data_IF_444988058112
#
_entry.id   IF_444988058112
#
_cell.length_a   1.000
_cell.length_b   1.000
_cell.length_c   1.000
_cell.angle_alpha   90.00
_cell.angle_beta   90.00
_cell.angle_gamma   90.00
#
_symmetry.space_group_name_H-M   'P 1'
#
loop_
_entity.id
_entity.type
_entity.pdbx_description
1 polymer ?
#
# COMPACT_ATOMS: atom_id res chain seq x y z
N UNK A 1 -7.21 -48.45 15.35
CA UNK A 1 -7.75 -47.04 16.57
C UNK A 1 -6.36 -46.55 16.00
N UNK A 2 -5.35 -46.97 16.49
CA UNK A 2 -4.07 -45.97 17.24
C UNK A 2 -3.35 -45.24 15.92
N UNK A 3 -3.45 -45.85 14.96
CA UNK A 3 -2.95 -45.68 13.25
C UNK A 3 -4.03 -44.32 13.07
N UNK A 4 -5.33 -44.06 12.97
CA UNK A 4 -6.46 -43.63 12.67
C UNK A 4 -6.01 -41.55 13.21
N UNK A 5 -6.18 -42.22 14.71
CA UNK A 5 -5.95 -40.79 15.40
C UNK A 5 -4.91 -40.27 15.50
N UNK A 6 -3.56 -41.02 14.90
CA UNK A 6 -2.37 -39.92 14.88
C UNK A 6 -2.13 -39.62 13.52
N UNK A 7 -2.86 -39.98 12.63
CA UNK A 7 -3.30 -39.49 11.32
C UNK A 7 -4.28 -38.36 11.34
N UNK A 8 -5.19 -38.21 12.30
CA UNK A 8 -6.06 -37.43 12.90
C UNK A 8 -5.29 -35.88 13.17
N UNK A 9 -4.41 -36.52 13.62
CA UNK A 9 -3.26 -35.47 15.01
C UNK A 9 -2.68 -34.42 14.24
N UNK A 10 -1.67 -35.60 13.35
CA UNK A 10 -0.95 -35.01 12.12
C UNK A 10 -1.73 -33.94 11.13
N UNK A 11 -2.81 -34.22 10.48
CA UNK A 11 -3.56 -33.63 9.49
C UNK A 11 -3.63 -32.21 10.49
N UNK A 12 -4.56 -32.72 11.56
CA UNK A 12 -4.75 -31.30 11.96
C UNK A 12 -3.81 -30.09 12.84
N UNK A 13 -2.42 -31.16 12.69
CA UNK A 13 -1.38 -29.81 13.40
C UNK A 13 -1.20 -29.16 11.92
N UNK A 14 -1.19 -29.79 10.52
CA UNK A 14 -0.90 -29.04 9.52
C UNK A 14 -2.29 -28.45 8.92
N UNK A 15 -3.01 -28.24 9.44
CA UNK A 15 -4.20 -27.38 9.00
C UNK A 15 -4.01 -26.18 9.86
N UNK A 16 -3.61 -26.13 11.55
CA UNK A 16 -3.71 -25.32 12.47
C UNK A 16 -2.16 -24.41 11.93
N UNK A 17 -1.04 -24.82 11.08
CA UNK A 17 0.29 -24.70 10.81
C UNK A 17 0.16 -23.46 9.93
N UNK A 18 -0.91 -23.09 9.24
CA UNK A 18 -1.06 -22.10 8.24
C UNK A 18 -0.85 -20.89 9.19
N UNK A 19 -0.12 -20.92 9.90
CA UNK A 19 0.29 -19.23 10.74
C UNK A 19 0.03 -18.12 9.53
N UNK A 20 -0.79 -16.95 9.95
CA UNK A 20 -1.01 -15.66 9.33
C UNK A 20 0.44 -15.24 9.07
N UNK A 21 0.47 -15.39 8.12
CA UNK A 21 1.94 -14.96 7.46
C UNK A 21 1.62 -13.16 7.56
N UNK A 22 2.78 -12.83 8.21
CA UNK A 22 2.50 -11.32 8.24
C UNK A 22 2.40 -10.58 7.25
N UNK A 23 0.65 -9.73 6.62
CA UNK A 23 0.98 -9.34 5.36
C UNK A 23 1.94 -8.61 5.37
N UNK A 24 2.95 -8.57 3.81
CA UNK A 24 3.79 -7.79 4.07
C UNK A 24 3.44 -6.48 3.53
N UNK A 25 3.50 -6.14 4.92
CA UNK A 25 2.62 -4.52 5.05
C UNK A 25 4.27 -3.39 4.92
N UNK A 26 3.73 -2.96 3.34
CA UNK A 26 5.04 -2.10 2.98
C UNK A 26 5.11 -0.74 4.07
N UNK A 27 6.04 -0.45 4.39
CA UNK A 27 6.43 0.42 5.38
C UNK A 27 6.18 2.39 4.47
N UNK A 28 5.65 3.05 5.34
CA UNK A 28 6.04 4.48 4.81
C UNK A 28 7.80 4.59 4.05
N UNK A 29 8.37 5.68 3.50
CA UNK A 29 9.36 5.74 3.17
C UNK A 29 9.16 7.67 2.21
N UNK A 30 10.14 7.70 2.76
CA UNK A 30 10.19 9.17 2.06
C UNK A 30 11.54 9.28 0.23
N UNK A 31 11.00 9.75 -0.59
CA UNK A 31 11.62 10.14 -1.77
C UNK A 31 11.77 11.58 -2.15
N UNK A 32 13.14 12.04 -2.57
CA UNK A 32 13.50 13.09 -2.48
C UNK A 32 13.64 13.44 -4.06
N UNK A 33 13.30 14.01 -4.56
CA UNK A 33 13.28 14.81 -6.08
C UNK A 33 13.89 15.53 -6.45
N UNK A 34 14.98 14.79 -6.96
CA UNK A 34 16.18 15.84 -7.59
C UNK A 34 16.51 17.12 -8.32
N UNK A 35 15.26 17.69 -8.56
CA UNK A 35 15.18 18.79 -9.70
C UNK A 35 14.12 18.96 -9.60
N UNK A 36 13.33 18.60 -9.32
CA UNK A 36 11.34 18.75 -9.74
C UNK A 36 10.52 19.24 -8.48
N UNK A 37 9.61 20.48 -8.09
CA UNK A 37 8.66 20.38 -7.31
C UNK A 37 7.59 19.45 -7.69
N UNK A 38 7.09 18.72 -6.51
CA UNK A 38 6.05 17.51 -6.77
C UNK A 38 5.18 18.09 -7.01
N UNK A 39 4.65 19.40 -7.01
CA UNK A 39 3.13 20.22 -7.87
C UNK A 39 3.31 20.33 -9.42
N UNK A 40 4.39 19.96 -9.73
CA UNK A 40 4.43 20.32 -10.99
C UNK A 40 5.44 18.79 -12.08
N UNK A 41 5.10 17.92 -11.71
CA UNK A 41 5.54 16.73 -12.24
C UNK A 41 4.71 16.97 -13.58
N UNK A 42 5.75 16.64 -14.66
CA UNK A 42 5.23 15.86 -15.55
C UNK A 42 4.45 14.58 -15.95
N UNK A 43 3.47 14.23 -16.26
CA UNK A 43 2.80 13.12 -16.30
C UNK A 43 3.87 11.99 -17.22
N UNK A 44 3.55 10.58 -16.15
CA UNK A 44 4.96 9.77 -16.29
C UNK A 44 5.73 10.22 -15.74
N UNK A 45 6.15 10.74 -15.11
CA UNK A 45 7.74 10.98 -13.99
C UNK A 45 7.10 10.34 -12.84
N UNK A 46 7.94 9.24 -12.64
CA UNK A 46 8.17 8.45 -11.41
C UNK A 46 7.21 7.48 -11.17
N UNK A 47 6.18 6.75 -12.25
CA UNK A 47 4.89 5.86 -12.18
C UNK A 47 4.09 6.47 -10.85
N UNK A 48 4.18 7.84 -10.90
CA UNK A 48 3.49 8.55 -9.82
C UNK A 48 1.86 9.21 -11.10
N UNK A 49 0.62 8.18 -9.94
CA UNK A 49 -0.45 8.94 -11.27
C UNK A 49 -1.76 9.44 -9.67
N UNK A 50 -1.57 10.96 -10.26
CA UNK A 50 -2.58 12.33 -10.22
C UNK A 50 -3.98 11.28 -9.63
N UNK A 51 -4.66 11.56 -8.50
CA UNK A 51 -5.26 10.49 -7.55
C UNK A 51 -6.78 10.90 -7.82
N UNK A 52 -6.99 12.77 -8.14
CA UNK A 52 -8.13 13.00 -8.42
C UNK A 52 -7.99 14.59 -8.44
N UNK A 53 -8.28 15.59 -8.88
CA UNK A 53 -8.48 17.04 -9.30
C UNK A 53 -8.68 17.95 -7.67
N UNK A 54 -10.16 17.23 -6.72
CA UNK A 54 -9.57 17.51 -5.35
C UNK A 54 -8.99 17.06 -4.04
N UNK A 55 -8.52 16.02 -4.37
CA UNK A 55 -7.40 15.84 -3.39
C UNK A 55 -6.11 16.31 -4.19
N UNK A 56 -5.49 17.62 -3.59
CA UNK A 56 -4.30 18.19 -3.91
C UNK A 56 -3.14 17.65 -3.27
N UNK A 57 -1.82 17.80 -3.46
CA UNK A 57 -0.74 16.92 -3.27
C UNK A 57 -0.86 15.39 -3.11
N UNK A 58 -1.61 15.06 -3.69
CA UNK A 58 -1.45 13.19 -3.25
C UNK A 58 -1.30 12.63 -4.73
N UNK A 59 -0.66 12.01 -4.61
CA UNK A 59 -0.55 10.92 -5.90
C UNK A 59 -0.24 9.13 -5.65
N UNK A 60 -0.95 8.48 -6.74
CA UNK A 60 -0.27 6.75 -6.73
C UNK A 60 0.75 6.44 -6.47
N UNK A 61 1.42 5.54 -5.89
CA UNK A 61 2.84 4.96 -6.66
C UNK A 61 3.02 3.66 -7.03
N UNK A 62 3.45 4.15 -8.26
CA UNK A 62 3.75 2.86 -9.51
C UNK A 62 2.06 2.43 -9.66
N UNK A 63 1.92 0.96 -10.30
CA UNK A 63 0.76 0.40 -11.13
C UNK A 63 0.07 -0.77 -9.84
N UNK A 64 -1.45 -0.16 -9.60
CA UNK A 64 -2.23 -0.33 -8.67
C UNK A 64 -2.29 0.63 -7.02
N UNK A 65 -3.43 0.88 -6.60
CA UNK A 65 -3.56 1.88 -6.01
C UNK A 65 -3.51 1.19 -3.98
N UNK A 66 -2.11 0.58 -4.08
CA UNK A 66 -1.45 0.02 -2.77
C UNK A 66 -0.86 1.19 -1.45
N UNK A 67 0.09 2.30 -2.56
CA UNK A 67 0.65 3.08 -2.02
C UNK A 67 0.21 4.48 -2.00
N UNK A 68 0.35 5.30 -1.20
CA UNK A 68 -0.31 6.66 -1.54
C UNK A 68 0.36 7.80 -1.24
N UNK A 69 1.35 8.37 -2.16
CA UNK A 69 2.61 9.41 -1.59
C UNK A 69 1.56 11.02 -1.22
N UNK A 70 2.10 11.52 -0.31
CA UNK A 70 1.95 12.96 -0.12
C UNK A 70 3.14 14.07 -0.75
N UNK A 71 2.84 15.02 -1.74
CA UNK A 71 4.08 16.14 -1.84
C UNK A 71 4.35 17.20 -0.93
N UNK A 72 5.37 17.52 -0.47
CA UNK A 72 6.05 18.53 0.34
C UNK A 72 6.88 18.58 -0.31
N UNK A 73 6.60 19.87 -1.02
CA UNK A 73 7.70 20.95 -2.50
C UNK A 73 8.78 19.50 -3.29
N UNK A 74 9.99 19.74 -2.47
CA UNK A 74 10.71 18.67 -3.30
C UNK A 74 10.94 17.13 -3.04
N UNK A 75 9.86 16.67 -1.98
CA UNK A 75 9.56 15.48 -1.15
C UNK A 75 8.43 14.65 -1.30
N UNK A 76 8.68 13.56 -1.83
CA UNK A 76 7.21 12.75 -1.22
C UNK A 76 7.41 11.87 -0.02
N UNK A 77 6.13 11.58 0.27
CA UNK A 77 6.27 10.77 1.62
C UNK A 77 5.08 9.59 1.44
N UNK A 78 5.36 8.62 0.84
CA UNK A 78 4.12 7.64 0.60
C UNK A 78 4.69 6.45 1.42
N UNK A 79 3.01 5.55 1.58
CA UNK A 79 2.82 4.87 2.47
C UNK A 79 1.19 3.83 2.08
N UNK A 80 1.60 3.11 2.76
CA UNK A 80 0.58 2.35 2.18
C UNK A 80 -0.84 3.07 2.75
N UNK A 81 -1.58 2.72 1.61
CA UNK A 81 -3.49 3.31 1.86
C UNK A 81 -3.75 3.39 2.93
N UNK A 82 -3.88 2.13 3.14
CA UNK A 82 -4.50 1.54 5.03
C UNK A 82 -3.75 2.44 5.82
N UNK A 83 -2.54 2.59 5.92
CA UNK A 83 -1.56 4.20 6.75
C UNK A 83 -2.58 5.78 6.73
N UNK A 84 -2.31 5.71 5.70
CA UNK A 84 -2.88 6.98 4.96
C UNK A 84 -4.28 7.46 5.32
N UNK A 85 -5.06 6.41 5.65
CA UNK A 85 -6.50 6.57 5.79
C UNK A 85 -6.31 6.69 7.21
N UNK A 86 -6.48 7.41 8.05
CA UNK A 86 -6.20 7.19 9.77
C UNK A 86 -7.86 7.54 9.92
N UNK A 87 -8.09 7.03 10.92
CA UNK A 87 -9.54 6.75 11.35
C UNK A 87 -10.31 8.16 11.45
N UNK A 88 -9.72 9.21 10.72
CA UNK A 88 -10.92 11.17 10.30
C UNK A 88 -10.88 11.33 9.00
N UNK A 89 -10.06 10.22 8.34
CA UNK A 89 -9.85 10.51 6.48
C UNK A 89 -10.56 9.35 6.15
N UNK A 90 -11.87 9.22 6.38
CA UNK A 90 -12.83 7.95 5.43
C UNK A 90 -13.30 8.60 4.43
N UNK A 91 -12.45 8.73 3.27
CA UNK A 91 -12.76 9.31 2.26
C UNK A 91 -12.25 7.77 1.48
N UNK A 92 -12.94 6.93 0.85
CA UNK A 92 -12.28 5.74 -0.09
C UNK A 92 -11.48 7.13 -1.54
N UNK A 93 -10.31 6.65 -1.58
CA UNK A 93 -9.66 7.80 -2.60
C UNK A 93 -9.95 6.67 -3.64
N UNK A 94 -10.74 6.87 -5.17
CA UNK A 94 -10.64 6.66 -5.94
C UNK A 94 -9.41 6.05 -7.08
N UNK A 95 -9.66 4.75 -7.32
CA UNK A 95 -8.48 4.18 -7.58
C UNK A 95 -9.00 4.46 -9.35
N UNK A 96 -8.83 5.23 -10.23
CA UNK A 96 -8.95 4.83 -11.91
C UNK A 96 -8.03 4.03 -12.02
N UNK A 97 -7.42 2.63 -11.45
CA UNK A 97 -6.98 1.87 -12.60
C UNK A 97 -8.44 1.63 -13.40
N UNK A 98 -7.63 2.33 -14.79
CA UNK A 98 -8.59 2.05 -16.33
C UNK A 98 -7.69 1.07 -16.87
#
# INVERSE_FOLDING_TARGET
>A
MKLMVLVFTIGLTLLLGVGAMPANRLSCYRKILKDHNCHNLPEGVADLTQIDVNVQDHFWDGKGCEMMCYCNFSELLCCPKDIFFGPKISFVIPCNNQ
#
